data_IF_160681463021
#
_entry.id   IF_160681463021
#
_cell.length_a   1.000
_cell.length_b   1.000
_cell.length_c   1.000
_cell.angle_alpha   90.00
_cell.angle_beta   90.00
_cell.angle_gamma   90.00
#
_symmetry.space_group_name_H-M   'P 1'
#
loop_
_entity.id
_entity.type
_entity.pdbx_description
1 polymer ?
#
# COMPACT_ATOMS: atom_id res chain seq x y z
N UNK A 1 21.16 0.49 35.88
CA UNK A 1 20.62 2.04 36.08
C UNK A 1 19.44 2.54 35.63
N UNK A 2 18.36 2.70 36.97
CA UNK A 2 16.96 3.35 37.25
C UNK A 2 17.19 4.60 36.68
N UNK A 3 16.32 4.58 35.25
CA UNK A 3 15.89 5.66 34.41
C UNK A 3 15.15 6.52 35.04
N UNK A 4 15.28 7.80 35.39
CA UNK A 4 13.75 8.90 35.66
C UNK A 4 12.78 8.39 34.91
N UNK A 5 11.27 8.46 35.76
CA UNK A 5 10.09 8.25 34.73
C UNK A 5 9.54 9.32 34.07
N UNK A 6 10.43 10.64 34.17
CA UNK A 6 10.41 11.68 33.34
C UNK A 6 11.05 11.38 31.99
N UNK A 7 12.15 11.31 32.47
CA UNK A 7 12.80 10.72 31.39
C UNK A 7 12.63 9.55 30.30
N UNK A 8 12.16 8.13 30.57
CA UNK A 8 12.13 7.28 30.27
C UNK A 8 10.41 8.06 29.22
N UNK A 9 9.60 8.86 29.77
CA UNK A 9 8.23 9.16 29.08
C UNK A 9 9.17 10.38 28.04
N UNK A 10 9.81 10.70 28.13
CA UNK A 10 10.19 11.80 26.95
C UNK A 10 10.59 10.92 25.73
N UNK A 11 11.46 10.04 26.28
CA UNK A 11 11.78 8.72 25.10
C UNK A 11 10.96 8.02 24.24
N UNK A 12 9.98 7.68 25.18
CA UNK A 12 8.73 6.79 24.81
C UNK A 12 7.82 7.85 23.33
N UNK A 13 7.65 9.14 23.80
CA UNK A 13 7.01 10.11 23.17
C UNK A 13 7.88 10.60 21.75
N UNK A 14 9.39 10.69 22.01
CA UNK A 14 10.10 11.03 21.17
C UNK A 14 10.09 9.47 20.02
N UNK A 15 9.84 8.69 20.26
CA UNK A 15 9.84 7.05 19.16
C UNK A 15 8.54 7.08 18.41
N UNK A 16 7.52 7.61 19.47
CA UNK A 16 6.50 7.31 19.07
C UNK A 16 6.03 8.59 18.10
N UNK A 17 6.49 9.35 18.06
CA UNK A 17 6.70 10.32 17.06
C UNK A 17 7.12 10.11 15.61
N UNK A 18 8.45 9.52 15.38
CA UNK A 18 9.13 9.13 14.59
C UNK A 18 8.40 8.29 14.11
N UNK A 19 8.03 6.96 14.72
CA UNK A 19 6.98 5.91 14.05
C UNK A 19 6.08 6.21 13.61
N UNK A 20 5.27 7.28 13.78
CA UNK A 20 4.15 7.32 13.64
C UNK A 20 4.35 8.36 12.21
N UNK A 21 5.71 9.03 12.15
CA UNK A 21 6.11 9.40 10.92
C UNK A 21 5.97 8.64 9.79
N UNK A 22 7.04 7.46 9.90
CA UNK A 22 7.27 6.55 9.29
C UNK A 22 6.10 5.56 9.08
N UNK A 23 5.03 5.01 9.94
CA UNK A 23 3.99 4.70 9.76
C UNK A 23 3.38 5.59 8.57
N UNK A 24 2.59 6.29 9.03
CA UNK A 24 2.10 6.82 8.13
C UNK A 24 2.68 7.40 6.81
N UNK A 25 4.07 7.20 6.19
CA UNK A 25 4.40 7.76 4.94
C UNK A 25 3.65 5.75 4.16
N UNK A 26 4.12 4.70 4.73
CA UNK A 26 4.01 3.38 4.08
C UNK A 26 2.27 3.58 3.93
N UNK A 27 1.63 3.46 5.29
CA UNK A 27 0.01 3.94 4.99
C UNK A 27 -0.36 5.01 3.73
N UNK A 28 -0.10 5.65 3.62
CA UNK A 28 -0.15 7.04 2.83
C UNK A 28 -0.09 6.91 1.12
N UNK A 29 1.24 5.88 1.03
CA UNK A 29 1.60 5.60 -0.49
C UNK A 29 0.70 4.52 -0.77
N UNK A 30 0.67 3.34 0.04
CA UNK A 30 -0.08 2.01 -0.90
C UNK A 30 -1.30 2.80 -0.62
N UNK A 31 -2.40 3.86 -0.04
CA UNK A 31 -3.61 4.29 -0.14
C UNK A 31 -3.39 5.20 -1.18
N UNK A 32 -2.42 5.70 -1.79
CA UNK A 32 -2.25 6.38 -3.07
C UNK A 32 -2.21 5.76 -4.21
N UNK A 33 -1.37 4.73 -4.11
CA UNK A 33 -1.26 3.67 -5.58
C UNK A 33 -2.55 2.33 -5.14
N UNK A 34 -3.58 2.56 -4.48
CA UNK A 34 -4.68 1.77 -4.34
C UNK A 34 -5.92 2.37 -5.01
N UNK A 35 -5.27 3.87 -4.99
CA UNK A 35 -6.32 4.89 -5.52
C UNK A 35 -5.91 5.03 -7.11
N UNK A 36 -4.92 5.12 -7.34
CA UNK A 36 -4.42 4.84 -8.50
C UNK A 36 -4.91 3.96 -9.68
N UNK A 37 -4.50 2.59 -8.80
CA UNK A 37 -5.03 1.32 -9.63
C UNK A 37 -6.77 1.63 -9.79
N UNK A 38 -7.15 1.88 -8.54
CA UNK A 38 -8.63 1.73 -9.35
C UNK A 38 -9.20 2.99 -10.01
N UNK A 39 -8.50 4.34 -10.39
CA UNK A 39 -8.41 5.18 -11.40
C UNK A 39 -8.28 4.23 -12.49
N UNK A 40 -6.92 3.84 -12.77
CA UNK A 40 -6.73 3.19 -14.49
C UNK A 40 -7.68 2.07 -14.80
N UNK A 41 -8.43 1.21 -13.54
CA UNK A 41 -9.27 0.70 -14.03
C UNK A 41 -10.48 0.98 -14.36
N UNK A 42 -11.12 2.40 -13.51
CA UNK A 42 -12.66 2.42 -14.56
C UNK A 42 -11.86 3.06 -15.42
N UNK A 43 -11.13 4.04 -16.02
CA UNK A 43 -11.08 4.39 -17.48
C UNK A 43 -10.60 3.37 -18.14
N UNK A 44 -10.19 2.04 -18.01
CA UNK A 44 -9.97 1.07 -18.55
C UNK A 44 -11.28 0.40 -19.30
N UNK A 45 -12.39 0.56 -18.05
CA UNK A 45 -13.95 0.49 -18.36
C UNK A 45 -14.71 1.11 -19.07
N UNK A 46 -14.55 2.21 -18.50
CA UNK A 46 -15.32 3.64 -19.54
C UNK A 46 -14.83 4.15 -21.00
N UNK A 47 -13.46 3.10 -21.09
CA UNK A 47 -13.20 2.90 -23.19
C UNK A 47 -14.58 2.58 -23.81
N UNK A 48 -15.50 2.85 -24.53
CA UNK A 48 -16.07 2.29 -25.27
C UNK A 48 -15.54 1.13 -26.18
N UNK A 49 -14.21 0.79 -26.45
CA UNK A 49 -13.47 0.02 -27.07
C UNK A 49 -13.40 -1.62 -26.69
N UNK A 50 -14.12 -2.27 -27.48
CA UNK A 50 -14.14 -3.98 -27.19
C UNK A 50 -12.79 -4.74 -26.67
N UNK A 51 -11.69 -3.87 -26.95
CA UNK A 51 -10.33 -4.32 -26.43
C UNK A 51 -9.74 -3.05 -25.35
N UNK A 52 -9.45 -3.93 -24.43
CA UNK A 52 -8.63 -2.98 -22.91
C UNK A 52 -7.19 -2.51 -24.49
N UNK A 53 -6.92 -1.09 -24.31
CA UNK A 53 -5.86 -0.59 -25.06
C UNK A 53 -4.38 -0.85 -24.23
N UNK A 54 -3.54 -1.75 -24.93
CA UNK A 54 -2.26 -2.64 -24.28
C UNK A 54 -1.96 -1.22 -23.16
N UNK A 55 -1.37 -0.38 -23.54
CA UNK A 55 -0.84 0.60 -22.81
C UNK A 55 -1.55 0.80 -21.20
N UNK A 56 -2.84 0.39 -21.06
CA UNK A 56 -3.98 0.71 -19.83
C UNK A 56 -3.26 -0.31 -19.07
N UNK A 57 -3.22 -1.82 -19.73
CA UNK A 57 -2.91 -2.91 -19.34
C UNK A 57 -1.78 -3.20 -18.82
N UNK A 58 -0.44 -2.70 -19.16
CA UNK A 58 0.85 -2.02 -18.91
C UNK A 58 1.17 -1.41 -17.51
N UNK A 59 0.38 -0.62 -17.94
CA UNK A 59 0.37 0.51 -16.82
C UNK A 59 -0.32 -0.38 -15.55
N UNK A 60 -1.51 -0.39 -15.25
CA UNK A 60 -2.29 -1.03 -14.38
C UNK A 60 -1.18 -2.46 -13.55
N UNK A 61 -0.39 -3.34 -14.58
CA UNK A 61 -0.13 -4.28 -13.96
C UNK A 61 1.76 -3.64 -13.28
N UNK A 62 2.32 -2.69 -13.70
CA UNK A 62 3.12 -1.81 -13.33
C UNK A 62 2.66 -1.22 -11.78
N UNK A 63 1.62 -0.75 -11.90
CA UNK A 63 0.77 0.07 -10.77
C UNK A 63 0.49 -1.20 -9.50
N UNK A 64 0.06 -2.29 -9.81
CA UNK A 64 0.12 -3.90 -9.12
C UNK A 64 1.34 -4.20 -8.17
N UNK A 65 2.34 -4.10 -9.24
CA UNK A 65 3.61 -4.77 -9.05
C UNK A 65 4.40 -3.52 -7.54
N UNK A 66 3.95 -2.31 -7.74
CA UNK A 66 4.69 -1.20 -6.97
C UNK A 66 3.75 -1.30 -5.54
N UNK A 67 2.22 -2.05 -5.78
CA UNK A 67 1.49 -1.88 -4.78
C UNK A 67 1.82 -2.85 -3.80
N UNK A 68 1.98 -4.13 -4.61
CA UNK A 68 1.90 -5.47 -3.90
C UNK A 68 4.12 -5.17 -3.37
N UNK A 69 4.58 -4.48 -3.50
CA UNK A 69 5.98 -3.98 -2.99
C UNK A 69 5.97 -3.75 -1.94
N UNK A 70 5.04 -2.50 -1.72
CA UNK A 70 4.81 -1.59 -1.10
C UNK A 70 4.29 -2.72 0.64
N UNK A 71 3.25 -3.28 0.14
CA UNK A 71 2.49 -4.00 0.94
C UNK A 71 3.82 -4.78 1.80
N UNK A 72 4.60 -5.49 0.78
CA UNK A 72 5.65 -6.68 1.61
C UNK A 72 6.81 -5.82 2.42
N UNK A 73 6.94 -4.38 1.75
CA UNK A 73 7.79 -3.40 2.58
C UNK A 73 7.46 -3.26 4.15
N UNK A 74 5.63 -2.43 3.97
CA UNK A 74 4.73 -2.39 5.25
C UNK A 74 5.29 -3.93 6.09
N UNK A 75 5.04 -5.08 5.61
CA UNK A 75 4.92 -6.00 6.88
C UNK A 75 6.37 -5.88 7.38
N UNK A 76 6.93 -5.81 6.48
CA UNK A 76 8.72 -6.38 7.23
C UNK A 76 9.35 -5.03 7.96
N UNK A 77 8.33 -3.92 7.58
CA UNK A 77 8.62 -2.81 8.85
C UNK A 77 7.49 -2.80 9.64
N UNK A 78 6.71 -4.43 9.63
CA UNK A 78 6.23 -3.79 11.31
C UNK A 78 4.63 -2.72 11.14
N UNK A 79 4.57 -1.65 9.60
CA UNK A 79 3.45 -0.92 9.80
C UNK A 79 2.03 -1.89 9.61
N UNK A 80 1.84 -2.66 8.71
CA UNK A 80 0.62 -3.75 8.46
C UNK A 80 0.76 -5.27 8.85
N UNK A 81 0.39 -5.44 9.81
CA UNK A 81 -0.13 -6.81 9.79
C UNK A 81 -0.12 -7.88 8.75
N UNK A 82 0.66 -8.83 8.94
CA UNK A 82 1.04 -9.96 7.76
C UNK A 82 -0.65 -10.70 7.09
N UNK A 83 -1.76 -10.65 7.99
CA UNK A 83 -2.94 -10.96 7.41
C UNK A 83 -3.59 -9.81 6.65
N UNK A 84 -3.32 -7.98 6.83
CA UNK A 84 -4.25 -7.20 6.24
C UNK A 84 -3.53 -6.97 5.43
N UNK A 85 -1.93 -7.37 4.71
CA UNK A 85 -1.13 -7.42 3.70
C UNK A 85 -1.61 -8.32 2.73
N UNK A 86 -2.01 -9.72 3.23
CA UNK A 86 -2.13 -10.84 2.60
C UNK A 86 -3.88 -10.64 1.56
N UNK A 87 -4.61 -10.13 2.77
CA UNK A 87 -6.24 -9.56 2.60
C UNK A 87 -6.02 -8.66 1.09
N UNK A 88 -5.27 -7.84 1.16
CA UNK A 88 -5.48 -6.80 0.22
C UNK A 88 -4.57 -6.85 -1.03
N UNK A 89 -3.43 -8.19 -1.37
CA UNK A 89 -3.34 -9.03 -1.94
C UNK A 89 -4.02 -9.37 -2.37
N UNK A 90 -4.61 -10.30 -2.21
CA UNK A 90 -5.85 -11.36 -2.80
C UNK A 90 -6.65 -10.59 -3.33
N UNK A 91 -7.64 -9.16 -2.97
CA UNK A 91 -8.25 -8.63 -3.27
C UNK A 91 -7.78 -7.96 -4.88
N UNK A 92 -6.23 -7.62 -5.00
CA UNK A 92 -5.60 -7.10 -6.13
C UNK A 92 -5.78 -7.80 -7.43
N UNK A 93 -5.22 -9.22 -6.83
CA UNK A 93 -4.90 -9.95 -7.36
C UNK A 93 -6.32 -11.19 -8.16
N UNK A 94 -7.31 -10.64 -7.62
CA UNK A 94 -8.66 -11.30 -8.01
C UNK A 94 -8.86 -10.05 -9.21
N UNK A 95 -8.81 -8.96 -8.92
CA UNK A 95 -9.32 -8.04 -9.81
C UNK A 95 -8.58 -8.27 -11.29
N UNK A 96 -7.07 -8.51 -11.08
CA UNK A 96 -5.86 -8.94 -12.17
C UNK A 96 -6.73 -10.11 -13.07
N UNK A 97 -7.01 -10.81 -12.33
CA UNK A 97 -7.39 -12.22 -12.76
C UNK A 97 -8.53 -12.08 -13.80
N UNK A 98 -9.52 -11.44 -13.33
CA UNK A 98 -10.92 -11.38 -13.87
C UNK A 98 -10.67 -10.70 -15.37
N UNK A 99 -9.83 -9.27 -15.04
CA UNK A 99 -9.36 -8.34 -16.47
C UNK A 99 -8.18 -9.22 -16.92
N UNK A 100 -7.62 -10.71 -17.12
CA UNK A 100 -7.09 -12.02 -18.10
C UNK A 100 -7.45 -11.43 -18.65
#
# INVERSE_FOLDING_TARGET
>A
MNINKKQKNKKIVAQNKRNRMVNRRYSSTIKTLSKLFLSILKTSKNSTSTKVQPQNKANLISVANKLFSFLDKAVKKNVLHKNNSARKKATISKILCVTK
#
